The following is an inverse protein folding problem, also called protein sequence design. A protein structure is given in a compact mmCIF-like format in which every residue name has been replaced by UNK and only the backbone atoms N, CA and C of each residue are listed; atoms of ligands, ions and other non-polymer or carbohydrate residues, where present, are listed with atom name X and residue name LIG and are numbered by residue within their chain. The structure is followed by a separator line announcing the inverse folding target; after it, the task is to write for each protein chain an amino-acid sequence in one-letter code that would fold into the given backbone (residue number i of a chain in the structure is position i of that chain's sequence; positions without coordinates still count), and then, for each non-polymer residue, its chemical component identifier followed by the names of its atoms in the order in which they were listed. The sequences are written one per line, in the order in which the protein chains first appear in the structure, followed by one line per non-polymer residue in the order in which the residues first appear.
data_IF_200240978513
#
_entry.id   IF_200240978513
#
_cell.length_a   1.000
_cell.length_b   1.000
_cell.length_c   1.000
_cell.angle_alpha   90.00
_cell.angle_beta   90.00
_cell.angle_gamma   90.00
#
_symmetry.space_group_name_H-M   'P 1'
#
loop_
_entity.id
_entity.type
_entity.pdbx_description
1 polymer ?
#
# COMPACT_ATOMS: atom_id res chain seq x y z
N UNK A 1 82.42 25.46 -55.34
CA UNK A 1 81.66 26.03 -54.34
C UNK A 1 79.83 25.75 -54.44
N UNK A 2 79.13 24.98 -53.80
CA UNK A 2 77.86 24.73 -53.85
C UNK A 2 77.81 24.21 -53.00
N UNK A 3 77.19 24.31 -52.03
CA UNK A 3 76.42 23.52 -51.08
C UNK A 3 74.91 22.98 -51.37
N UNK A 4 75.56 21.60 -51.04
CA UNK A 4 73.88 20.75 -50.98
C UNK A 4 73.33 20.45 -49.71
N UNK A 5 71.88 21.16 -49.42
CA UNK A 5 71.40 21.30 -48.47
C UNK A 5 70.41 20.00 -48.47
N UNK A 6 70.59 19.05 -47.52
CA UNK A 6 70.04 17.41 -47.35
C UNK A 6 68.65 17.96 -46.43
N UNK A 7 67.52 17.80 -46.83
CA UNK A 7 66.11 17.94 -46.20
C UNK A 7 66.25 16.53 -45.72
N UNK A 8 65.82 16.15 -44.07
CA UNK A 8 65.29 15.00 -43.19
C UNK A 8 63.90 15.43 -43.72
N UNK A 9 62.78 14.57 -44.10
CA UNK A 9 61.91 14.30 -43.43
C UNK A 9 61.58 13.70 -42.84
N UNK A 10 60.88 13.98 -40.97
CA UNK A 10 60.70 13.33 -40.09
C UNK A 10 58.98 13.27 -40.32
N UNK A 11 59.24 11.08 -40.66
CA UNK A 11 57.54 10.61 -40.78
C UNK A 11 57.33 10.40 -38.87
N UNK A 12 56.09 11.43 -38.71
CA UNK A 12 55.28 11.41 -37.26
C UNK A 12 54.59 10.25 -37.35
N UNK A 13 54.66 9.21 -36.81
CA UNK A 13 53.52 8.47 -36.46
C UNK A 13 52.44 8.83 -35.56
N UNK A 14 51.29 9.19 -35.73
CA UNK A 14 50.18 9.31 -35.12
C UNK A 14 49.76 7.57 -34.45
N UNK A 15 49.99 7.61 -32.88
CA UNK A 15 49.02 6.40 -32.52
C UNK A 15 48.21 7.41 -32.63
N UNK A 16 47.04 7.13 -32.79
CA UNK A 16 45.53 6.37 -32.60
C UNK A 16 45.29 6.12 -30.98
N UNK A 17 45.67 6.30 -29.61
CA UNK A 17 45.32 5.82 -28.87
C UNK A 17 43.60 5.49 -28.56
N UNK A 18 42.97 4.36 -29.43
CA UNK A 18 41.67 4.41 -28.80
C UNK A 18 41.02 3.85 -27.55
N UNK A 19 41.20 5.21 -26.50
CA UNK A 19 40.25 4.57 -25.29
C UNK A 19 39.28 3.87 -25.37
N UNK A 20 39.32 3.28 -25.16
CA UNK A 20 38.10 2.07 -25.20
C UNK A 20 37.36 2.25 -23.20
N UNK A 21 36.91 3.56 -23.49
CA UNK A 21 36.61 3.63 -21.90
C UNK A 21 34.97 3.24 -21.74
N UNK A 22 35.52 1.89 -21.06
CA UNK A 22 33.91 1.05 -20.80
C UNK A 22 33.64 2.07 -19.74
N UNK A 23 32.28 2.68 -20.21
CA UNK A 23 31.52 3.42 -19.26
C UNK A 23 31.14 2.64 -18.48
N UNK A 24 31.48 2.68 -17.20
CA UNK A 24 31.00 1.86 -15.74
C UNK A 24 29.53 2.68 -15.87
N UNK A 25 28.04 1.55 -16.13
CA UNK A 25 27.41 1.61 -15.62
C UNK A 25 27.19 2.01 -14.26
N UNK A 26 26.87 3.37 -13.96
CA UNK A 26 26.48 3.74 -12.75
C UNK A 26 24.99 3.05 -12.50
N UNK A 27 25.01 1.56 -11.48
CA UNK A 27 24.69 0.75 -10.71
C UNK A 27 23.67 2.32 -9.90
N UNK A 28 22.23 2.25 -10.49
CA UNK A 28 21.24 3.42 -10.19
C UNK A 28 20.88 2.67 -8.32
N UNK A 29 21.23 3.02 -7.21
CA UNK A 29 20.68 2.74 -6.00
C UNK A 29 19.12 2.70 -6.27
N UNK A 30 19.10 1.14 -5.54
CA UNK A 30 16.99 1.34 -5.83
C UNK A 30 16.36 2.09 -5.12
N UNK A 31 15.46 2.81 -5.39
CA UNK A 31 14.42 3.91 -4.77
C UNK A 31 13.93 2.87 -3.35
N UNK A 32 14.41 4.07 -2.15
CA UNK A 32 14.11 3.91 -0.87
C UNK A 32 12.82 4.31 -0.38
N UNK A 33 12.15 3.82 0.46
CA UNK A 33 10.79 3.80 0.72
C UNK A 33 10.54 5.71 0.94
N UNK A 34 10.98 6.35 1.78
CA UNK A 34 10.85 7.77 1.66
C UNK A 34 10.80 8.42 0.04
N UNK A 35 11.96 7.35 -0.53
CA UNK A 35 11.87 8.53 -2.18
C UNK A 35 10.26 7.84 -2.87
N UNK A 36 9.82 6.84 -2.68
CA UNK A 36 8.62 5.90 -3.11
C UNK A 36 7.69 6.89 -2.58
N UNK A 37 7.50 6.64 -0.91
CA UNK A 37 6.46 7.87 -0.81
C UNK A 37 6.30 8.88 -1.50
N UNK A 38 7.23 9.64 -1.14
CA UNK A 38 7.03 11.25 -1.70
C UNK A 38 6.29 11.25 -3.41
N UNK A 39 6.68 10.21 -4.12
CA UNK A 39 6.04 10.18 -5.38
C UNK A 39 4.89 9.45 -5.26
N UNK A 40 4.03 8.82 -4.29
CA UNK A 40 2.50 8.57 -4.09
C UNK A 40 1.63 9.42 -3.81
N UNK A 41 1.52 10.67 -4.61
CA UNK A 41 1.01 11.62 -4.31
C UNK A 41 -0.58 11.63 -4.18
N UNK A 42 -1.05 10.79 -4.41
CA UNK A 42 -2.69 10.50 -4.79
C UNK A 42 -2.88 8.88 -4.80
N UNK A 43 -3.30 8.71 -3.80
CA UNK A 43 -3.45 7.04 -3.59
C UNK A 43 -5.10 7.02 -3.55
N UNK A 44 -5.69 5.59 -3.99
CA UNK A 44 -6.53 4.86 -3.96
C UNK A 44 -7.06 3.12 -3.67
N UNK A 45 -7.55 2.73 -3.14
CA UNK A 45 -7.50 1.78 -2.41
C UNK A 45 -9.01 0.98 -3.39
N UNK A 46 -8.45 -0.14 -4.06
CA UNK A 46 -9.17 -0.95 -4.31
C UNK A 46 -10.14 -2.28 -3.62
N UNK A 47 -10.73 -1.40 -2.48
CA UNK A 47 -11.50 -1.94 -1.64
C UNK A 47 -12.70 -2.95 -2.11
N UNK A 48 -13.40 -3.68 -1.53
CA UNK A 48 -14.43 -5.07 -1.99
C UNK A 48 -14.20 -5.11 -3.52
N UNK A 49 -12.79 -5.73 -3.58
CA UNK A 49 -12.27 -6.67 -5.02
C UNK A 49 -11.73 -7.79 -4.74
N UNK A 50 -10.41 -7.75 -4.57
CA UNK A 50 -9.56 -9.07 -4.11
C UNK A 50 -9.55 -9.28 -2.73
N UNK A 51 -10.05 -8.29 -1.82
CA UNK A 51 -10.30 -8.43 -0.25
C UNK A 51 -11.95 -9.20 -0.33
N UNK A 52 -12.17 -9.11 -1.02
CA UNK A 52 -14.04 -9.64 -0.60
C UNK A 52 -13.92 -11.72 -0.19
N UNK A 53 -14.85 -11.82 0.89
CA UNK A 53 -14.40 -12.99 1.03
C UNK A 53 -15.96 -13.77 1.27
N UNK A 54 -16.07 -15.05 0.89
CA UNK A 54 -17.52 -15.68 1.40
C UNK A 54 -17.45 -16.99 1.55
N UNK A 55 -17.90 -17.51 2.76
CA UNK A 55 -17.76 -18.94 3.41
C UNK A 55 -18.70 -19.66 2.36
N UNK A 56 -19.86 -19.00 2.06
CA UNK A 56 -21.40 -19.95 0.96
C UNK A 56 -20.56 -20.24 -0.18
N UNK A 57 -19.44 -19.92 -1.08
CA UNK A 57 -18.82 -20.20 -2.21
C UNK A 57 -18.14 -20.82 -2.14
N UNK A 58 -17.95 -22.01 -2.81
CA UNK A 58 -17.58 -22.97 -2.69
C UNK A 58 -16.18 -23.40 -3.31
N UNK A 59 -15.49 -24.11 -2.86
CA UNK A 59 -14.01 -24.05 -3.28
C UNK A 59 -13.45 -24.83 -4.54
N UNK A 60 -12.91 -23.82 -5.65
CA UNK A 60 -12.95 -24.29 -6.89
C UNK A 60 -13.91 -23.35 -7.67
N UNK A 61 -14.92 -23.01 -7.27
CA UNK A 61 -15.89 -21.32 -7.98
C UNK A 61 -15.13 -20.38 -8.84
N UNK A 62 -15.85 -20.04 -9.88
CA UNK A 62 -14.69 -18.82 -10.53
C UNK A 62 -14.69 -18.10 -9.87
N UNK A 63 -12.96 -17.18 -9.82
CA UNK A 63 -12.66 -15.98 -9.22
C UNK A 63 -13.55 -14.71 -9.29
N UNK A 64 -14.25 -14.61 -10.57
CA UNK A 64 -15.46 -13.43 -10.31
C UNK A 64 -16.32 -13.77 -9.11
N UNK A 65 -16.76 -14.65 -8.87
CA UNK A 65 -17.90 -15.09 -7.97
C UNK A 65 -17.34 -14.41 -6.34
N UNK A 66 -15.96 -14.78 -6.31
CA UNK A 66 -15.19 -13.70 -4.77
C UNK A 66 -15.11 -12.12 -4.73
N UNK A 67 -14.80 -11.99 -6.41
CA UNK A 67 -14.60 -10.33 -6.35
C UNK A 67 -16.02 -9.95 -6.41
N UNK A 68 -17.03 -10.56 -6.69
CA UNK A 68 -18.74 -9.89 -6.61
C UNK A 68 -19.23 -10.39 -5.28
N UNK A 69 -18.94 -10.70 -4.52
CA UNK A 69 -19.04 -10.85 -3.19
C UNK A 69 -19.77 -9.81 -2.25
N UNK A 70 -19.24 -8.91 -2.37
CA UNK A 70 -19.64 -7.58 -1.64
C UNK A 70 -20.06 -6.57 -2.58
N UNK A 71 -20.57 -6.83 -3.21
CA UNK A 71 -21.73 -5.89 -4.14
C UNK A 71 -20.63 -5.13 -5.61
N UNK A 72 -19.29 -5.33 -5.96
CA UNK A 72 -18.41 -4.80 -6.68
C UNK A 72 -18.59 -5.55 -7.89
N UNK A 73 -18.38 -5.00 -8.82
CA UNK A 73 -17.54 -5.62 -10.67
C UNK A 73 -16.37 -5.95 -10.49
N UNK A 74 -15.86 -7.24 -10.66
CA UNK A 74 -14.27 -7.10 -10.87
C UNK A 74 -13.28 -6.06 -11.74
N UNK A 75 -12.28 -5.97 -11.00
CA UNK A 75 -11.54 -4.85 -11.34
C UNK A 75 -11.24 -5.40 -13.05
N UNK A 76 -11.13 -4.73 -13.78
CA UNK A 76 -10.36 -4.34 -14.96
C UNK A 76 -9.34 -3.50 -15.41
N UNK A 77 -8.82 -3.52 -16.57
CA UNK A 77 -7.71 -2.52 -16.90
C UNK A 77 -8.19 -1.33 -16.86
N UNK A 78 -9.39 -0.94 -17.74
CA UNK A 78 -9.76 0.14 -18.01
C UNK A 78 -10.12 1.18 -15.97
N UNK A 79 -10.21 0.93 -15.58
CA UNK A 79 -10.43 1.34 -13.93
C UNK A 79 -9.35 1.58 -13.72
N UNK A 80 -7.93 1.11 -14.15
CA UNK A 80 -6.81 1.45 -13.53
C UNK A 80 -6.04 2.68 -14.42
N UNK A 81 -6.69 2.92 -16.00
CA UNK A 81 -6.24 3.69 -17.03
C UNK A 81 -7.00 5.05 -16.40
N UNK A 82 -8.60 4.61 -15.99
CA UNK A 82 -9.24 6.02 -15.57
C UNK A 82 -8.83 6.48 -14.80
N UNK A 83 -8.22 6.04 -13.32
CA UNK A 83 -7.56 6.48 -12.53
C UNK A 83 -6.29 7.07 -12.70
N UNK A 84 -5.74 7.03 -13.35
CA UNK A 84 -4.05 7.68 -13.97
C UNK A 84 -4.70 8.40 -14.53
N UNK A 85 -5.69 8.39 -15.64
CA UNK A 85 -5.59 9.25 -16.63
C UNK A 85 -6.30 10.62 -15.50
N UNK A 86 -7.60 10.55 -14.38
CA UNK A 86 -7.69 11.81 -13.34
C UNK A 86 -6.42 12.29 -12.68
N UNK A 87 -5.46 11.14 -12.66
CA UNK A 87 -4.18 11.55 -12.18
C UNK A 87 -3.69 11.05 -10.36
N UNK A 88 -4.06 9.59 -10.05
CA UNK A 88 -3.82 9.17 -9.47
C UNK A 88 -2.78 8.64 -9.58
N UNK A 89 -1.54 7.98 -8.69
CA UNK A 89 0.02 7.80 -9.29
C UNK A 89 0.23 6.21 -8.24
N UNK A 90 -0.84 6.44 -7.14
CA UNK A 90 -0.54 5.23 -6.35
C UNK A 90 -1.88 4.18 -6.24
N UNK A 91 -1.68 2.89 -6.29
CA UNK A 91 -2.99 1.78 -5.76
C UNK A 91 -2.57 1.14 -4.73
N UNK A 92 -3.34 0.89 -3.72
CA UNK A 92 -3.39 -0.16 -2.69
C UNK A 92 -4.61 -0.98 -3.50
N UNK A 93 -3.62 -2.54 -3.12
CA UNK A 93 -4.55 -3.60 -3.54
C UNK A 93 -4.56 -4.38 -2.26
N UNK A 94 -6.00 -4.06 -1.73
CA UNK A 94 -6.48 -5.37 -0.60
C UNK A 94 -6.23 -6.79 -0.87
N UNK A 95 -5.84 -7.60 -0.60
CA UNK A 95 -5.89 -8.81 -0.74
C UNK A 95 -5.87 -10.26 -0.20
N UNK A 96 -7.05 -10.57 0.29
CA UNK A 96 -7.76 -12.19 1.10
C UNK A 96 -6.92 -13.46 0.68
N UNK A 97 -6.47 -13.77 1.24
CA UNK A 97 -5.43 -14.85 1.18
C UNK A 97 -5.92 -16.54 1.55
N UNK A 98 -6.65 -16.26 2.41
CA UNK A 98 -7.05 -17.95 3.40
C UNK A 98 -7.64 -18.42 2.63
N UNK A 99 -8.74 -18.02 1.97
CA UNK A 99 -9.79 -18.80 1.40
C UNK A 99 -9.44 -19.43 -0.46
N UNK A 100 -7.93 -18.87 -0.63
CA UNK A 100 -7.51 -19.29 -1.69
C UNK A 100 -6.31 -19.84 -1.40
N UNK A 101 -6.16 -20.53 -0.28
CA UNK A 101 -4.82 -21.62 -0.21
C UNK A 101 -5.21 -22.75 0.51
N UNK A 102 -4.67 -23.92 0.20
CA UNK A 102 -4.82 -25.21 0.75
C UNK A 102 -4.45 -25.47 1.98
N UNK A 103 -4.80 -26.67 2.79
CA UNK A 103 -4.47 -26.74 3.90
C UNK A 103 -3.19 -26.90 4.22
N UNK A 104 -2.42 -26.98 3.60
CA UNK A 104 -0.88 -27.06 3.49
C UNK A 104 -0.08 -25.41 3.68
N UNK A 105 -0.98 -24.46 3.20
CA UNK A 105 -1.01 -22.80 3.39
C UNK A 105 -0.57 -22.50 1.51
N UNK A 106 -0.89 -23.74 0.45
CA UNK A 106 -0.23 -23.18 -0.40
C UNK A 106 -1.50 -22.29 -1.48
N UNK A 107 -0.64 -21.38 -2.25
CA UNK A 107 -1.92 -20.53 -2.65
C UNK A 107 -2.16 -21.20 -3.63
N UNK A 108 -3.21 -20.72 -4.31
CA UNK A 108 -3.86 -21.43 -5.32
C UNK A 108 -3.22 -20.21 -6.69
N UNK A 109 -2.74 -21.28 -7.74
CA UNK A 109 -2.06 -20.35 -8.73
C UNK A 109 -3.18 -19.54 -9.15
N UNK A 110 -4.20 -19.92 -9.64
CA UNK A 110 -5.24 -18.46 -10.77
C UNK A 110 -5.79 -17.59 -9.27
N UNK A 111 -5.24 -17.83 -8.60
CA UNK A 111 -5.48 -16.32 -7.51
C UNK A 111 -4.49 -15.73 -7.69
N UNK A 112 -3.50 -16.43 -7.60
CA UNK A 112 -2.05 -15.59 -7.63
C UNK A 112 -1.76 -15.04 -9.11
N UNK A 113 -2.24 -15.71 -10.24
CA UNK A 113 -2.62 -15.17 -11.33
C UNK A 113 -2.90 -14.03 -11.71
N UNK A 114 -4.37 -13.74 -10.71
CA UNK A 114 -5.32 -12.53 -10.78
C UNK A 114 -4.77 -11.65 -10.08
N UNK A 115 -4.24 -11.68 -8.88
CA UNK A 115 -3.26 -10.40 -8.44
C UNK A 115 -2.57 -9.82 -9.14
N UNK A 116 -1.43 -10.84 -9.77
CA UNK A 116 -0.60 -10.28 -10.62
C UNK A 116 -0.78 -9.77 -11.80
N UNK A 117 -2.21 -10.24 -12.55
CA UNK A 117 -3.08 -9.46 -13.57
C UNK A 117 -3.18 -7.53 -13.65
N UNK A 118 -3.82 -7.34 -11.88
CA UNK A 118 -3.91 -6.52 -11.25
C UNK A 118 -2.88 -5.53 -11.28
N UNK A 119 -2.02 -5.83 -10.44
CA UNK A 119 -0.83 -5.31 -10.15
C UNK A 119 -0.31 -4.95 -11.36
N UNK A 120 -0.09 -5.45 -12.89
CA UNK A 120 0.18 -5.16 -13.57
C UNK A 120 -0.05 -4.37 -14.33
N UNK A 121 -1.64 -4.35 -14.40
CA UNK A 121 -2.47 -2.86 -15.36
C UNK A 121 -2.16 -1.57 -13.95
N UNK A 122 -1.77 -2.23 -12.65
CA UNK A 122 -1.36 -0.71 -12.40
C UNK A 122 -0.71 -0.49 -12.71
N UNK A 123 0.70 -1.31 -12.56
CA UNK A 123 2.09 -0.85 -12.78
C UNK A 123 2.32 -0.40 -14.30
N UNK A 124 1.68 -1.10 -15.29
CA UNK A 124 1.46 -0.58 -17.11
C UNK A 124 0.93 0.76 -17.19
N UNK A 125 0.33 1.40 -16.07
CA UNK A 125 -0.32 2.84 -16.31
C UNK A 125 0.32 3.77 -15.53
N UNK A 126 2.11 3.62 -15.22
CA UNK A 126 2.75 3.96 -14.24
C UNK A 126 2.30 4.47 -12.64
N UNK A 127 1.81 3.96 -12.40
CA UNK A 127 1.37 3.90 -10.83
C UNK A 127 2.32 2.59 -9.88
N UNK A 128 2.59 3.59 -8.84
CA UNK A 128 2.64 2.42 -7.66
C UNK A 128 1.81 1.40 -7.20
N UNK A 129 2.12 0.51 -6.83
CA UNK A 129 1.43 -0.67 -6.00
C UNK A 129 1.41 -1.11 -5.05
N UNK A 130 0.49 -1.28 -4.38
CA UNK A 130 0.78 -1.82 -3.01
C UNK A 130 -0.41 -3.30 -2.39
N UNK A 131 0.49 -4.12 -2.64
CA UNK A 131 -0.39 -4.91 -2.47
C UNK A 131 -0.53 -6.08 -0.90
N UNK A 132 -1.33 -6.22 0.03
CA UNK A 132 -1.44 -6.86 1.29
C UNK A 132 -1.99 -8.11 1.67
N UNK A 133 -1.85 -8.46 2.79
CA UNK A 133 -2.41 -9.47 3.49
C UNK A 133 -3.70 -9.22 4.41
N UNK A 134 -4.72 -9.41 3.77
CA UNK A 134 -5.52 -8.01 4.37
C UNK A 134 -7.23 -8.82 5.09
N UNK A 135 -8.02 -9.30 4.97
CA UNK A 135 -8.97 -10.00 5.66
C UNK A 135 -8.32 -11.64 6.62
N UNK A 136 -7.28 -11.64 6.14
CA UNK A 136 -6.71 -12.77 6.97
C UNK A 136 -6.60 -12.39 8.56
N UNK A 137 -6.55 -11.20 8.74
CA UNK A 137 -6.39 -10.43 9.93
C UNK A 137 -7.98 -9.61 10.21
N UNK A 138 -8.06 -9.01 11.21
CA UNK A 138 -9.23 -7.89 11.08
C UNK A 138 -10.43 -9.01 12.39
N UNK A 139 -11.32 -8.17 12.43
CA UNK A 139 -12.56 -8.81 13.10
C UNK A 139 -13.03 -10.17 13.05
N UNK A 140 -12.95 -10.52 11.60
CA UNK A 140 -14.10 -11.64 10.88
C UNK A 140 -13.35 -13.16 11.82
N UNK A 141 -14.04 -13.87 12.00
CA UNK A 141 -14.05 -15.14 12.72
C UNK A 141 -12.95 -16.09 11.77
N UNK A 142 -13.01 -15.88 10.29
CA UNK A 142 -12.21 -16.53 9.59
C UNK A 142 -10.65 -15.68 9.69
N UNK A 143 -10.77 -14.80 10.18
CA UNK A 143 -9.31 -14.15 9.71
C UNK A 143 -8.66 -14.80 10.85
N UNK A 144 -7.37 -15.41 10.24
CA UNK A 144 -6.87 -16.96 11.06
C UNK A 144 -5.16 -15.97 12.04
N UNK A 145 -4.95 -14.98 11.27
CA UNK A 145 -3.86 -13.66 12.03
C UNK A 145 -4.14 -12.68 12.87
N UNK A 146 -3.97 -13.48 14.34
CA UNK A 146 -4.34 -12.23 15.52
C UNK A 146 -3.15 -12.02 16.15
N UNK A 147 -3.53 -10.42 16.87
CA UNK A 147 -1.85 -9.94 17.58
C UNK A 147 -1.86 -10.40 19.26
N UNK A 148 -1.64 -12.19 19.37
CA UNK A 148 -2.13 -12.37 20.18
C UNK A 148 -0.45 -13.93 20.47
N UNK A 149 -0.49 -14.14 21.46
CA UNK A 149 0.33 -15.40 22.00
C UNK A 149 0.20 -16.62 20.97
N UNK A 150 -0.99 -17.31 21.43
CA UNK A 150 -1.58 -18.00 20.65
C UNK A 150 -1.55 -18.48 18.94
N UNK A 151 -2.06 -17.20 18.73
CA UNK A 151 -2.31 -17.12 16.90
C UNK A 151 -0.30 -16.99 16.40
N UNK A 152 0.44 -16.34 17.37
CA UNK A 152 1.80 -16.00 16.94
C UNK A 152 2.58 -17.44 16.91
N UNK A 153 1.86 -18.32 17.63
CA UNK A 153 3.16 -19.54 18.22
C UNK A 153 2.58 -20.87 17.04
N UNK A 154 1.42 -20.51 16.78
CA UNK A 154 0.75 -21.68 15.76
C UNK A 154 0.82 -21.21 14.34
N UNK A 155 0.82 -19.85 13.97
CA UNK A 155 0.79 -19.25 12.51
C UNK A 155 1.36 -18.50 11.83
N UNK A 156 2.38 -18.33 12.69
CA UNK A 156 3.41 -17.57 12.24
C UNK A 156 4.73 -18.14 11.29
N UNK A 157 4.83 -19.51 11.42
CA UNK A 157 4.93 -20.35 10.23
C UNK A 157 4.64 -20.02 8.49
N UNK A 158 3.11 -20.22 9.15
CA UNK A 158 2.01 -20.60 7.76
C UNK A 158 1.90 -19.24 7.43
N UNK A 159 2.16 -17.85 8.01
CA UNK A 159 2.23 -16.53 7.48
C UNK A 159 3.74 -16.15 6.86
N UNK A 160 4.77 -16.86 7.43
CA UNK A 160 6.22 -16.63 6.57
C UNK A 160 6.12 -17.63 5.54
N UNK A 161 5.29 -18.63 5.07
CA UNK A 161 4.87 -19.32 4.01
C UNK A 161 4.66 -18.83 2.74
N UNK A 162 3.06 -18.15 3.72
CA UNK A 162 2.40 -17.35 2.73
C UNK A 162 3.57 -16.12 1.82
N UNK A 163 4.17 -15.35 2.47
CA UNK A 163 4.94 -14.29 2.26
C UNK A 163 5.71 -14.45 1.28
N UNK A 164 6.52 -15.98 1.59
CA UNK A 164 7.27 -16.80 0.72
C UNK A 164 6.73 -16.86 -0.98
N UNK A 165 5.81 -17.26 -0.88
CA UNK A 165 5.01 -17.42 -2.39
C UNK A 165 5.08 -15.97 -2.49
N UNK A 166 4.42 -15.22 -2.17
CA UNK A 166 3.89 -13.76 -2.95
C UNK A 166 5.00 -13.21 -3.38
N UNK A 167 6.13 -12.82 -2.25
CA UNK A 167 7.74 -12.40 -2.81
C UNK A 167 7.82 -13.08 -3.94
N UNK A 168 8.24 -14.62 -3.91
CA UNK A 168 8.58 -15.40 -5.10
C UNK A 168 8.55 -15.06 -6.24
N UNK A 169 7.15 -14.73 -6.53
CA UNK A 169 6.10 -14.88 -7.46
C UNK A 169 6.22 -13.43 -7.68
N UNK A 170 6.96 -12.30 -7.34
CA UNK A 170 6.44 -11.02 -7.65
C UNK A 170 8.27 -11.00 -7.76
N UNK A 171 8.95 -11.76 -7.64
CA UNK A 171 10.72 -10.87 -7.56
C UNK A 171 11.41 -9.95 -7.88
N UNK A 172 10.78 -10.32 -9.91
CA UNK A 172 11.23 -9.87 -10.69
C UNK A 172 10.31 -8.57 -11.09
N UNK A 173 9.31 -7.90 -10.53
CA UNK A 173 9.00 -7.12 -10.32
C UNK A 173 9.41 -5.85 -10.02
N UNK A 174 9.56 -4.42 -10.74
CA UNK A 174 10.09 -3.47 -10.52
C UNK A 174 9.57 -3.09 -9.21
N UNK A 175 10.26 -1.58 -8.77
CA UNK A 175 10.50 -0.87 -7.11
C UNK A 175 9.29 -0.46 -6.73
N UNK A 176 8.26 0.18 -7.96
CA UNK A 176 6.70 0.46 -7.38
C UNK A 176 5.83 -0.45 -7.11
N UNK A 177 6.29 -1.93 -7.14
CA UNK A 177 5.75 -2.83 -6.52
C UNK A 177 6.28 -2.82 -5.02
N UNK A 178 5.04 -1.93 -3.65
CA UNK A 178 5.41 -2.27 -2.21
C UNK A 178 4.93 -3.32 -2.17
N UNK A 179 5.46 -4.08 -0.91
CA UNK A 179 4.54 -5.08 -0.04
C UNK A 179 4.11 -4.20 1.05
N UNK A 180 2.73 -4.63 1.78
CA UNK A 180 2.17 -4.56 3.16
C UNK A 180 2.10 -5.90 3.94
N UNK A 181 2.52 -5.81 5.32
CA UNK A 181 2.68 -7.06 5.73
C UNK A 181 1.07 -7.70 6.12
N UNK A 182 0.62 -7.04 6.87
CA UNK A 182 -0.98 -7.02 7.17
C UNK A 182 -1.88 -5.98 7.21
N UNK A 183 -2.91 -5.98 7.28
CA UNK A 183 -4.21 -5.31 7.49
C UNK A 183 -4.74 -4.65 8.92
N UNK A 184 -5.56 -4.78 9.14
CA UNK A 184 -5.89 -4.64 10.79
C UNK A 184 -6.01 -5.51 11.42
N UNK A 185 -4.31 -6.10 11.75
CA UNK A 185 -4.16 -7.32 12.81
C UNK A 185 -4.69 -6.74 13.85
N UNK A 186 -6.20 -7.15 14.79
CA UNK A 186 -6.67 -7.43 15.83
C UNK A 186 -6.44 -8.55 17.08
N UNK A 187 -6.47 -8.70 18.38
CA UNK A 187 -6.43 -9.83 19.37
C UNK A 187 -7.66 -10.41 19.55
N UNK A 188 -7.70 -11.70 19.23
CA UNK A 188 -8.41 -12.89 19.05
C UNK A 188 -9.25 -12.79 19.91
N UNK A 189 -9.16 -12.07 21.87
CA UNK A 189 -10.41 -12.67 22.48
C UNK A 189 -11.63 -11.97 22.52
N UNK A 190 -11.63 -10.29 22.08
CA UNK A 190 -12.52 -9.64 21.42
C UNK A 190 -12.18 -8.44 20.54
N UNK A 191 -12.03 -8.67 19.05
CA UNK A 191 -11.89 -7.81 18.21
C UNK A 191 -12.25 -6.41 18.31
N UNK A 192 -14.38 -6.37 18.57
CA UNK A 192 -14.68 -5.52 18.31
C UNK A 192 -14.72 -4.80 19.23
N UNK A 193 -14.20 -4.61 20.23
CA UNK A 193 -13.76 -4.05 21.89
C UNK A 193 -12.57 -3.20 21.91
N UNK A 194 -11.88 -4.34 21.33
CA UNK A 194 -10.33 -4.18 21.24
C UNK A 194 -9.66 -2.95 19.68
N UNK A 195 -11.08 -2.45 18.94
CA UNK A 195 -10.50 -2.04 17.67
C UNK A 195 -9.66 -1.24 17.79
N UNK A 196 -9.16 -0.16 18.14
CA UNK A 196 -7.80 0.70 17.47
C UNK A 196 -7.09 0.57 18.62
N UNK A 197 -7.20 -0.50 19.78
CA UNK A 197 -6.00 -0.49 21.02
C UNK A 197 -6.01 -2.45 21.80
N UNK A 198 -5.54 -3.07 22.29
CA UNK A 198 -5.71 -4.13 22.63
C UNK A 198 -5.83 -3.95 24.36
N UNK A 199 -7.02 -4.09 24.78
CA UNK A 199 -7.08 -4.11 26.27
C UNK A 199 -5.41 -4.58 26.84
N UNK A 200 -4.82 -5.53 26.50
CA UNK A 200 -3.47 -6.31 26.95
C UNK A 200 -2.55 -5.17 25.93
N UNK A 201 -1.92 -4.42 26.40
CA UNK A 201 -1.05 -3.62 25.90
C UNK A 201 0.53 -4.58 25.30
N UNK A 202 0.65 -5.66 26.31
CA UNK A 202 1.50 -6.60 25.48
C UNK A 202 1.73 -7.27 24.99
N UNK A 203 0.35 -7.50 23.95
CA UNK A 203 0.05 -8.14 23.09
C UNK A 203 0.67 -7.29 21.39
N UNK A 204 0.77 -5.67 21.86
CA UNK A 204 1.46 -4.98 20.89
C UNK A 204 3.17 -5.83 20.44
N UNK A 205 3.56 -6.29 21.30
CA UNK A 205 5.01 -7.33 20.99
C UNK A 205 4.82 -8.43 19.93
N UNK A 206 3.09 -9.11 19.19
CA UNK A 206 2.96 -9.80 19.04
C UNK A 206 2.80 -9.25 17.58
N UNK A 207 2.29 -7.94 16.90
CA UNK A 207 2.49 -7.12 15.79
C UNK A 207 3.94 -6.85 15.46
N UNK A 208 4.94 -6.59 16.50
CA UNK A 208 6.28 -6.15 15.56
C UNK A 208 7.01 -8.07 15.82
N UNK A 209 6.47 -8.94 16.07
CA UNK A 209 7.02 -10.13 15.62
C UNK A 209 6.07 -10.35 14.81
N UNK A 210 5.15 -10.22 14.00
CA UNK A 210 4.49 -10.90 12.52
C UNK A 210 5.54 -9.65 11.82
N UNK A 211 5.53 -8.62 12.04
CA UNK A 211 6.04 -7.32 11.39
C UNK A 211 7.54 -8.04 10.86
N UNK A 212 8.56 -8.57 12.04
CA UNK A 212 9.38 -9.17 11.77
C UNK A 212 9.76 -10.66 10.74
N UNK A 213 8.83 -11.39 11.21
CA UNK A 213 8.55 -12.55 10.35
C UNK A 213 8.71 -12.26 8.83
N UNK A 214 7.70 -11.27 8.16
CA UNK A 214 7.33 -10.69 7.06
C UNK A 214 8.63 -9.99 6.48
N UNK A 215 9.33 -8.90 7.04
CA UNK A 215 10.28 -8.60 6.21
C UNK A 215 11.59 -9.70 6.46
N UNK A 216 11.70 -10.78 6.90
CA UNK A 216 12.72 -12.15 7.09
C UNK A 216 12.30 -12.58 6.15
N UNK A 217 11.15 -13.03 5.61
CA UNK A 217 10.35 -14.13 4.81
C UNK A 217 10.43 -13.14 3.26
N UNK A 218 10.07 -12.33 3.00
CA UNK A 218 10.45 -11.13 1.85
C UNK A 218 12.11 -11.41 1.72
N UNK A 219 12.87 -11.36 2.09
CA UNK A 219 14.51 -10.24 2.24
C UNK A 219 14.90 -11.80 1.68
N UNK A 220 14.55 -13.34 2.68
CA UNK A 220 15.17 -14.21 1.97
C UNK A 220 14.94 -15.14 0.93
N UNK A 221 14.03 -14.23 -0.32
CA UNK A 221 13.44 -14.85 -1.55
C UNK A 221 15.04 -14.24 -2.12
N UNK A 222 15.52 -13.43 -1.85
CA UNK A 222 16.30 -12.69 -2.47
C UNK A 222 15.86 -11.90 -3.83
N UNK A 223 16.84 -11.55 -4.80
CA UNK A 223 16.88 -10.64 -5.97
C UNK A 223 16.66 -9.26 -5.43
N UNK A 224 15.07 -8.83 -6.51
CA UNK A 224 14.49 -7.66 -6.09
C UNK A 224 13.79 -7.15 -4.84
N UNK A 225 13.78 -8.50 -4.08
CA UNK A 225 13.05 -8.22 -2.68
C UNK A 225 14.05 -8.06 -1.76
N UNK A 226 15.41 -7.63 -2.08
CA UNK A 226 16.57 -7.48 -1.18
C UNK A 226 15.94 -5.62 -1.31
N UNK A 227 15.61 -5.62 -1.67
CA UNK A 227 15.44 -3.91 -2.20
C UNK A 227 13.68 -3.17 -1.89
N UNK A 228 12.95 -4.36 -2.46
CA UNK A 228 11.78 -3.79 -2.59
C UNK A 228 11.16 -3.06 -1.06
N UNK A 229 10.70 -2.01 -1.09
CA UNK A 229 9.97 -1.51 0.17
C UNK A 229 8.69 -1.98 0.27
N UNK A 230 9.25 -2.29 1.86
CA UNK A 230 8.17 -2.86 2.50
C UNK A 230 7.73 -1.95 3.92
N UNK A 231 6.00 -2.38 3.94
CA UNK A 231 5.32 -1.45 4.88
C UNK A 231 5.03 -2.77 5.90
N UNK A 232 5.16 -2.03 6.99
CA UNK A 232 4.51 -2.63 8.68
C UNK A 232 3.65 -1.49 9.13
N UNK A 233 2.46 -2.22 9.17
CA UNK A 233 1.27 -1.67 9.94
C UNK A 233 1.50 -1.78 11.58
N UNK A 234 1.08 -0.42 12.20
CA UNK A 234 0.59 -0.81 13.60
C UNK A 234 -0.72 -1.62 13.99
N UNK A 235 -0.76 -1.90 15.34
CA UNK A 235 -2.13 -2.93 15.98
C UNK A 235 -3.36 -2.05 15.08
N UNK A 236 -4.00 -2.88 14.25
CA UNK A 236 -5.05 -2.66 13.75
C UNK A 236 -5.05 -1.47 13.01
N UNK A 237 -3.90 -1.05 12.61
CA UNK A 237 -3.50 0.38 11.82
C UNK A 237 -4.07 1.40 12.68
N UNK A 238 -3.86 1.43 14.02
CA UNK A 238 -4.17 2.43 14.62
C UNK A 238 -2.71 3.58 15.20
N UNK A 239 -3.38 4.38 15.36
CA UNK A 239 -2.23 5.63 15.69
C UNK A 239 -2.98 6.46 17.33
N UNK A 240 -2.85 5.61 17.93
CA UNK A 240 -3.52 6.05 19.49
C UNK A 240 -2.20 6.19 20.25
N UNK A 241 -2.04 7.25 21.30
CA UNK A 241 -0.80 7.02 22.33
C UNK A 241 -0.54 5.88 22.73
N UNK A 242 -0.79 4.65 23.14
CA UNK A 242 -0.22 3.32 23.31
C UNK A 242 0.05 2.78 22.14
N UNK A 243 -0.55 2.56 20.61
CA UNK A 243 -0.16 1.58 20.10
C UNK A 243 1.17 2.12 19.04
N UNK A 244 0.85 3.51 18.85
CA UNK A 244 2.08 4.69 18.32
C UNK A 244 3.78 3.97 19.03
N UNK A 245 3.62 4.66 20.19
CA UNK A 245 5.37 3.83 20.95
C UNK A 245 5.34 2.78 21.31
N UNK A 246 4.06 2.00 21.33
CA UNK A 246 4.34 0.36 21.40
C UNK A 246 4.76 -0.42 19.67
N UNK A 247 5.12 0.38 18.80
CA UNK A 247 5.88 -0.06 17.49
C UNK A 247 7.17 0.26 17.25
N UNK A 248 7.91 -1.23 17.16
CA UNK A 248 9.27 -1.80 17.12
C UNK A 248 9.45 -2.17 15.40
N UNK A 249 9.83 -0.66 14.51
CA UNK A 249 10.38 -0.88 13.57
C UNK A 249 11.38 -2.14 13.02
N UNK A 250 10.65 -3.40 12.06
CA UNK A 250 11.32 -4.55 12.30
C UNK A 250 13.16 -4.30 11.51
N UNK A 251 13.89 -5.17 12.24
CA UNK A 251 15.62 -5.00 11.83
C UNK A 251 15.42 -5.49 10.06
N UNK A 252 16.40 -4.67 8.99
CA UNK A 252 16.01 -5.68 8.16
C UNK A 252 17.48 -6.60 7.67
N UNK A 253 17.06 -7.64 7.52
CA UNK A 253 18.50 -8.70 7.59
C UNK A 253 19.23 -8.53 6.83
N UNK A 254 18.96 -7.44 5.43
CA UNK A 254 19.74 -7.12 4.31
C UNK A 254 20.41 -6.01 4.55
N UNK A 255 20.42 -5.42 5.39
CA UNK A 255 20.71 -4.12 6.25
C UNK A 255 20.30 -2.52 5.63
N UNK A 256 19.24 -3.17 4.53
CA UNK A 256 18.18 -1.66 3.81
C UNK A 256 17.43 -1.23 4.40
N UNK A 257 17.75 -0.76 5.90
CA UNK A 257 16.52 -0.16 6.79
C UNK A 257 15.73 0.80 6.28
N UNK A 258 16.36 1.57 4.92
CA UNK A 258 15.50 3.03 4.54
C UNK A 258 14.61 2.25 3.20
N UNK A 259 14.34 1.16 3.18
CA UNK A 259 13.01 0.04 2.27
C UNK A 259 12.36 0.09 2.90
N UNK A 260 12.17 0.50 4.42
CA UNK A 260 10.94 -0.04 5.35
C UNK A 260 9.99 1.62 5.21
N UNK A 261 8.51 1.55 5.11
CA UNK A 261 7.41 2.31 5.63
C UNK A 261 6.47 2.15 6.87
N UNK A 262 6.00 2.70 7.30
CA UNK A 262 5.08 2.58 8.56
C UNK A 262 3.91 2.80 7.96
N UNK A 263 2.30 2.38 8.33
CA UNK A 263 1.00 2.57 7.77
C UNK A 263 0.54 2.66 8.97
N UNK A 264 -0.39 3.67 8.83
CA UNK A 264 -1.50 3.63 9.68
C UNK A 264 -3.09 3.87 9.06
N UNK A 265 -4.44 3.49 9.65
CA UNK A 265 -5.53 4.18 9.19
C UNK A 265 -5.87 5.02 10.01
N UNK A 266 -6.78 5.92 9.10
CA UNK A 266 -7.40 6.93 10.16
C UNK A 266 -8.90 7.28 9.32
N UNK A 267 -9.85 6.98 10.15
CA UNK A 267 -11.54 7.46 9.97
C UNK A 267 -11.81 9.01 10.60
N UNK A 268 -10.95 9.34 11.01
CA UNK A 268 -10.81 10.60 12.28
C UNK A 268 -11.38 11.95 11.46
N UNK A 269 -11.93 13.07 12.09
CA UNK A 269 -12.75 12.69 13.45
C UNK A 269 -14.45 11.48 12.80
N UNK A 270 -13.91 10.61 14.18
CA UNK A 270 -14.86 9.17 13.83
C UNK A 270 -16.58 9.57 13.64
N UNK A 271 -16.87 10.45 14.57
CA UNK A 271 -17.78 11.29 14.26
C UNK A 271 -18.48 11.78 13.22
N UNK A 272 -17.30 12.49 12.58
CA UNK A 272 -17.54 12.98 11.04
C UNK A 272 -17.78 12.25 10.18
N UNK A 273 -17.15 11.00 10.30
CA UNK A 273 -17.38 9.91 8.77
C UNK A 273 -18.51 9.10 9.61
N UNK A 274 -18.95 8.81 10.61
CA UNK A 274 -20.04 8.08 11.27
C UNK A 274 -21.85 8.61 11.30
N UNK A 275 -21.60 9.80 10.86
CA UNK A 275 -22.68 10.86 10.99
C UNK A 275 -23.02 11.28 9.70
N UNK A 276 -24.24 11.60 9.06
CA UNK A 276 -24.60 12.24 7.63
C UNK A 276 -24.80 13.43 7.66
N UNK A 277 -24.37 14.43 8.86
CA UNK A 277 -24.46 15.81 8.93
C UNK A 277 -23.06 15.90 8.47
N UNK A 278 -22.20 16.05 7.34
CA UNK A 278 -20.89 15.95 7.06
C UNK A 278 -20.58 17.82 6.98
N UNK A 279 -20.27 18.23 7.69
CA UNK A 279 -20.00 19.61 7.76
C UNK A 279 -18.52 18.89 8.22
N UNK A 280 -17.20 19.42 7.41
CA UNK A 280 -15.98 19.65 7.24
C UNK A 280 -15.56 20.91 8.40
N UNK A 281 -15.47 20.73 9.48
CA UNK A 281 -14.82 22.38 10.20
C UNK A 281 -13.25 22.28 10.37
N UNK A 282 -12.74 23.17 11.17
CA UNK A 282 -11.65 23.56 11.56
C UNK A 282 -11.15 22.61 12.70
N UNK A 283 -12.60 22.23 13.38
CA UNK A 283 -11.64 21.38 14.68
C UNK A 283 -11.50 20.03 13.80
N UNK A 284 -12.16 19.13 13.22
CA UNK A 284 -11.75 18.13 12.27
C UNK A 284 -10.67 18.40 11.34
N UNK A 285 -10.18 19.32 10.84
CA UNK A 285 -8.90 20.10 10.40
C UNK A 285 -8.19 20.02 11.25
N UNK A 286 -8.46 20.14 12.60
CA UNK A 286 -6.86 20.05 13.57
C UNK A 286 -6.90 18.65 14.46
N UNK A 287 -7.92 18.14 14.17
CA UNK A 287 -7.90 16.79 15.01
C UNK A 287 -6.99 15.58 13.86
N UNK A 288 -6.51 15.92 13.15
CA UNK A 288 -5.60 15.25 11.64
C UNK A 288 -4.71 15.79 11.54
N UNK A 289 -4.63 16.68 11.50
CA UNK A 289 -3.00 17.80 12.21
C UNK A 289 -2.68 17.17 13.51
N UNK A 290 -3.01 16.76 14.66
CA UNK A 290 -2.72 16.11 16.00
C UNK A 290 -2.06 14.63 15.40
N UNK A 291 -3.10 14.13 14.44
CA UNK A 291 -3.20 12.75 14.33
C UNK A 291 -1.00 13.08 13.53
N UNK A 292 -1.11 13.75 12.41
CA UNK A 292 -0.17 13.60 11.83
C UNK A 292 1.46 14.23 12.59
N UNK A 293 1.15 15.33 13.22
CA UNK A 293 2.18 15.42 14.62
C UNK A 293 3.03 14.37 15.41
N UNK A 294 1.36 14.01 15.70
CA UNK A 294 1.87 12.03 16.32
C UNK A 294 3.19 10.88 15.70
N UNK A 295 2.01 10.98 14.44
CA UNK A 295 2.92 10.24 13.01
C UNK A 295 4.54 10.92 12.99
N UNK A 296 4.85 12.14 13.44
CA UNK A 296 6.42 13.05 13.52
C UNK A 296 6.96 12.57 14.07
N UNK A 297 6.33 12.76 15.00
CA UNK A 297 7.23 12.25 16.51
C UNK A 297 7.83 11.21 17.06
N UNK A 298 6.70 10.38 16.40
CA UNK A 298 6.65 8.54 16.66
C UNK A 298 7.40 7.69 15.62
N UNK A 299 7.31 8.26 14.33
CA UNK A 299 7.76 7.69 13.01
C UNK A 299 8.83 8.37 12.02
N UNK A 300 8.02 9.55 11.55
CA UNK A 300 8.91 10.16 10.57
C UNK A 300 10.18 10.63 11.24
N UNK A 301 9.93 11.48 12.31
CA UNK A 301 11.55 11.97 12.96
C UNK A 301 12.05 11.08 13.27
N UNK A 302 12.01 9.60 13.50
CA UNK A 302 13.30 8.20 13.22
C UNK A 302 13.93 8.00 11.85
N UNK A 303 13.50 9.34 10.95
CA UNK A 303 13.97 8.41 8.86
C UNK A 303 12.88 7.68 9.00
N UNK A 304 11.41 7.11 9.12
CA UNK A 304 10.45 6.09 8.46
C UNK A 304 9.00 6.79 7.61
N UNK A 305 9.12 7.06 6.38
CA UNK A 305 7.90 7.28 6.06
C UNK A 305 6.92 6.69 6.04
N UNK A 306 6.10 7.64 6.41
CA UNK A 306 4.15 7.19 6.99
C UNK A 306 3.84 6.81 5.81
N UNK A 307 2.69 6.09 5.89
CA UNK A 307 1.49 5.90 4.82
C UNK A 307 0.57 5.58 5.93
N UNK A 308 -0.58 6.84 5.16
CA UNK A 308 -2.30 6.61 5.83
C UNK A 308 -2.61 5.63 4.57
N UNK A 309 -2.46 4.25 4.52
CA UNK A 309 -3.37 3.10 3.69
C UNK A 309 -5.17 3.09 3.86
N UNK A 310 -5.30 3.81 5.15
CA UNK A 310 -7.04 3.88 4.30
C UNK A 310 -7.50 5.36 4.86
N UNK A 311 -8.17 5.73 4.30
CA UNK A 311 -9.18 7.48 4.92
C UNK A 311 -9.89 7.14 4.22
N UNK A 312 -10.85 8.40 4.75
CA UNK A 312 -12.39 8.30 3.47
C UNK A 312 -13.51 8.69 4.74
N UNK A 313 -14.31 9.05 3.83
CA UNK A 313 -15.88 9.51 4.75
C UNK A 313 -17.34 8.55 4.61
N UNK A 314 -17.92 8.90 5.47
CA UNK A 314 -19.36 7.94 5.17
C UNK A 314 -19.92 8.01 4.61
N UNK A 315 -20.12 8.73 3.59
CA UNK A 315 -20.62 8.70 2.10
C UNK A 315 -20.38 8.07 1.49
N UNK A 316 -19.46 6.82 1.36
CA UNK A 316 -18.71 5.94 0.11
C UNK A 316 -18.34 4.79 1.32
N UNK A 317 -18.70 4.28 2.17
CA UNK A 317 -18.59 2.80 2.86
C UNK A 317 -19.33 1.88 2.33
N UNK A 318 -19.39 0.89 2.30
CA UNK A 318 -19.89 -0.33 1.98
C UNK A 318 -21.42 -0.43 2.32
N UNK A 319 -21.59 0.12 3.55
CA UNK A 319 -22.85 0.24 4.26
C UNK A 319 -23.71 2.00 2.76
N UNK A 320 -23.05 2.45 2.27
CA UNK A 320 -23.56 3.67 1.87
C UNK A 320 -23.14 3.62 0.04
N UNK A 321 -22.92 2.53 -0.40
CA UNK A 321 -23.00 2.23 -1.47
C UNK A 321 -24.16 2.53 -2.47
N UNK A 322 -25.23 2.44 -1.38
CA UNK A 322 -26.68 2.49 -1.98
C UNK A 322 -27.20 4.09 -2.14
N UNK A 323 -26.40 5.01 -1.19
CA UNK A 323 -26.97 6.33 -0.61
C UNK A 323 -26.25 7.20 -1.50
N UNK A 324 -27.48 7.78 -2.22
CA UNK A 324 -27.16 9.20 -3.14
C UNK A 324 -26.45 10.17 -2.00
N UNK A 325 -25.50 10.37 -1.88
CA UNK A 325 -24.59 11.55 -1.29
C UNK A 325 -25.47 12.96 -1.84
N UNK A 326 -25.42 14.14 -1.01
CA UNK A 326 -26.09 15.28 -1.89
C UNK A 326 -24.47 15.86 -2.37
N UNK A 327 -24.77 16.99 -3.21
CA UNK A 327 -23.56 17.51 -3.52
C UNK A 327 -22.91 18.33 -2.43
N UNK A 328 -23.51 18.75 -1.65
CA UNK A 328 -23.31 19.39 -0.34
C UNK A 328 -21.88 18.28 0.46
N UNK A 329 -22.70 17.40 0.85
CA UNK A 329 -22.07 16.25 1.34
C UNK A 329 -20.94 15.87 0.72
N UNK A 330 -20.74 15.41 -0.89
CA UNK A 330 -19.73 15.35 -1.52
C UNK A 330 -18.74 16.47 -1.73
N UNK A 331 -18.71 17.31 -1.17
CA UNK A 331 -18.23 18.76 -1.24
C UNK A 331 -17.65 18.87 -0.19
N UNK A 332 -17.94 18.25 1.25
CA UNK A 332 -17.34 18.43 2.44
C UNK A 332 -16.36 16.96 2.13
N UNK A 333 -16.57 16.07 1.92
CA UNK A 333 -15.78 14.71 1.57
C UNK A 333 -14.73 15.27 1.05
N UNK A 334 -14.42 15.94 0.02
CA UNK A 334 -13.75 17.00 -0.53
C UNK A 334 -12.72 17.78 -0.43
N UNK A 335 -13.50 18.41 1.00
CA UNK A 335 -12.66 19.21 2.00
C UNK A 335 -11.55 18.51 2.99
N UNK A 336 -12.12 17.34 3.51
CA UNK A 336 -11.35 16.51 4.26
C UNK A 336 -10.18 15.53 3.13
N UNK A 337 -10.42 15.08 1.95
CA UNK A 337 -9.66 14.82 1.23
C UNK A 337 -8.68 15.75 0.73
N UNK A 338 -8.53 17.33 0.32
CA UNK A 338 -7.77 18.18 0.21
C UNK A 338 -6.83 18.67 1.73
N UNK A 339 -7.50 18.64 2.84
CA UNK A 339 -6.96 18.67 3.81
C UNK A 339 -5.12 17.35 4.34
N UNK A 340 -6.09 16.29 4.05
CA UNK A 340 -5.27 15.11 4.02
C UNK A 340 -4.33 15.24 3.11
N UNK A 341 -4.44 15.56 1.95
CA UNK A 341 -3.57 15.80 0.89
C UNK A 341 -2.58 16.78 1.50
N UNK A 342 -2.86 18.02 2.16
CA UNK A 342 -2.25 18.95 2.46
C UNK A 342 -0.91 18.69 3.31
N UNK A 343 -1.33 17.68 4.39
CA UNK A 343 -0.44 16.98 5.17
C UNK A 343 0.18 15.97 4.72
N UNK A 344 -0.16 15.07 4.34
CA UNK A 344 0.59 14.57 3.50
C UNK A 344 1.78 15.34 2.90
N UNK A 345 1.53 16.06 1.83
CA UNK A 345 2.93 16.73 1.75
C UNK A 345 3.35 17.49 2.46
N UNK A 346 3.02 18.41 3.53
CA UNK A 346 3.83 18.70 4.50
C UNK A 346 4.66 17.70 4.99
N UNK A 347 4.22 16.40 5.42
CA UNK A 347 5.11 15.88 6.63
C UNK A 347 5.74 14.59 5.66
N UNK A 348 6.03 14.62 4.13
CA UNK A 348 5.69 13.65 2.86
C UNK A 348 5.80 12.30 2.69
N UNK A 349 4.37 12.11 3.31
CA UNK A 349 3.71 11.43 3.32
C UNK A 349 2.72 10.56 2.00
N UNK A 350 2.08 9.73 2.17
CA UNK A 350 1.18 9.37 1.30
C UNK A 350 0.11 9.02 1.97
N UNK A 351 -1.23 8.72 1.13
CA UNK A 351 -2.17 8.81 1.66
C UNK A 351 -3.45 8.44 0.67
N UNK A 352 -4.10 7.10 1.07
CA UNK A 352 -4.49 6.46 0.05
C UNK A 352 -6.50 6.37 0.44
N UNK A 353 -7.17 7.12 -0.43
CA UNK A 353 -8.89 6.96 -0.39
C UNK A 353 -9.60 5.43 -0.25
N UNK A 354 -9.90 5.21 0.71
CA UNK A 354 -10.83 3.74 0.79
C UNK A 354 -12.36 3.92 -0.46
N UNK A 355 -11.98 3.36 -1.20
CA UNK A 355 -12.65 2.69 -2.81
C UNK A 355 -13.81 3.97 -3.20
N UNK A 356 -14.41 4.25 -2.47
CA UNK A 356 -16.29 5.12 -2.67
C UNK A 356 -16.03 5.96 -3.57
N UNK A 357 -14.87 6.44 -4.51
CA UNK A 357 -14.65 7.17 -5.51
C UNK A 357 -15.59 7.24 -6.47
N UNK A 358 -15.32 5.78 -7.03
CA UNK A 358 -15.85 5.55 -8.58
C UNK A 358 -17.11 4.32 -7.89
N UNK A 359 -18.18 4.46 -9.05
CA UNK A 359 -19.00 3.50 -8.92
C UNK A 359 -18.88 2.21 -9.11
N UNK A 360 -18.98 1.24 -8.56
CA UNK A 360 -18.30 -0.17 -8.24
C UNK A 360 -19.47 -1.43 -9.22
N UNK A 361 -20.57 -0.88 -9.56
CA UNK A 361 -21.29 -1.44 -9.57
C UNK A 361 -21.44 -1.65 -11.34
N UNK A 362 -20.81 -1.43 -11.94
CA UNK A 362 -20.05 -1.29 -13.25
C UNK A 362 -19.48 -0.33 -13.86
N UNK A 363 -18.00 -1.67 -14.17
CA UNK A 363 -16.71 -1.07 -14.28
C UNK A 363 -16.81 -1.15 -16.12
N UNK A 364 -17.83 -1.00 -16.77
CA UNK A 364 -17.53 -1.20 -18.10
C UNK A 364 -17.40 0.43 -18.95
N UNK A 365 -16.94 -0.02 -20.21
CA UNK A 365 -16.76 1.76 -21.12
C UNK A 365 -17.68 2.42 -20.97
N UNK A 366 -19.01 1.76 -21.36
CA UNK A 366 -19.95 2.46 -21.30
C UNK A 366 -20.95 2.66 -20.02
N UNK A 367 -20.71 2.09 -19.00
CA UNK A 367 -20.97 2.65 -17.80
C UNK A 367 -20.13 2.86 -16.58
N UNK A 368 -18.57 3.37 -16.82
CA UNK A 368 -17.61 4.13 -15.96
C UNK A 368 -18.65 5.75 -15.14
N UNK A 369 -18.60 5.52 -14.04
CA UNK A 369 -18.57 6.60 -13.27
C UNK A 369 -17.81 7.07 -12.23
N UNK A 370 -17.79 7.96 -12.05
CA UNK A 370 -17.38 8.96 -10.52
C UNK A 370 -18.36 9.12 -9.74
N UNK A 371 -18.58 8.10 -8.96
CA UNK A 371 -19.91 8.73 -8.06
C UNK A 371 -19.50 9.94 -7.16
N UNK A 372 -18.19 10.19 -6.61
CA UNK A 372 -17.74 11.53 -5.75
C UNK A 372 -16.86 12.07 -6.57
N UNK A 373 -16.63 12.30 -7.69
CA UNK A 373 -15.97 13.00 -8.99
C UNK A 373 -15.53 14.21 -8.02
N UNK A 374 -15.81 15.01 -7.22
CA UNK A 374 -15.51 16.16 -6.43
C UNK A 374 -14.36 15.78 -5.67
N UNK A 375 -14.50 14.95 -4.70
CA UNK A 375 -13.33 14.00 -4.43
C UNK A 375 -12.32 13.78 -5.02
N UNK A 376 -12.43 13.51 -5.90
CA UNK A 376 -11.18 12.65 -6.57
C UNK A 376 -10.46 14.48 -7.17
N UNK A 377 -11.33 15.32 -7.48
CA UNK A 377 -10.67 16.70 -7.89
C UNK A 377 -10.00 17.28 -6.70
N UNK A 378 -10.57 17.45 -5.68
CA UNK A 378 -10.14 18.05 -4.45
C UNK A 378 -8.70 17.12 -4.05
N UNK A 379 -8.65 16.24 -4.56
CA UNK A 379 -7.52 15.25 -4.10
C UNK A 379 -6.36 15.78 -5.38
N UNK A 380 -7.22 15.77 -6.37
CA UNK A 380 -5.75 16.21 -7.92
C UNK A 380 -5.40 18.25 -7.41
N UNK A 381 -6.43 18.75 -6.70
CA UNK A 381 -5.72 20.23 -6.32
C UNK A 381 -5.00 20.28 -5.57
N UNK A 382 -5.55 19.60 -4.53
CA UNK A 382 -4.13 19.67 -3.58
C UNK A 382 -2.86 18.85 -2.58
N UNK A 383 -2.52 18.02 -4.26
CA UNK A 383 -1.25 17.19 -3.79
C UNK A 383 0.12 18.23 -4.17
#
# INVERSE_FOLDING_TARGET
MKQTITMLAALALLLCATSCGTKQEVKQEPETAAEAVKKMTAGWCLGNDMDCFDTDIQPGAPLEEYEKSWGQSPANELLFKKLAEKGFDAIRVPVTWWQHMDAEGKVDSLWMARVAQIVNWVLDNGMYCIVDVHHDTGAAVEAWLKADSTSYATQHERYKGLWTQIANHFKDYDERLLFEGYNEMLTGSNPTAEWNEPKDLNNLQYINKFAQDFVDAVRATGGGNQYRNLIVNTYCGSHTPNTLPGLVIPTDPCGNQNHLAVEVHTYDPWDWVNTYDMHWTKECTDEITRLFADLDKHVISKGYPVIIGEYGSNGVNEKTINRTCTDEQKQEAGRQAADMMRLCKKYNAAAFYWMGIIDGSDRSADSFKWSMEQVADSIMAAK
#
